data_IF_987937769669
#
_entry.id   IF_987937769669
#
_cell.length_a   1.000
_cell.length_b   1.000
_cell.length_c   1.000
_cell.angle_alpha   90.00
_cell.angle_beta   90.00
_cell.angle_gamma   90.00
#
_symmetry.space_group_name_H-M   'P 1'
#
loop_
_entity.id
_entity.type
_entity.pdbx_description
1 polymer ?
#
# COMPACT_ATOMS: atom_id res chain seq x y z
N UNK A 1 -8.32 -9.85 20.92
CA UNK A 1 -7.99 -10.08 19.43
C UNK A 1 -9.19 -11.33 19.28
N UNK A 2 -9.49 -11.35 18.06
CA UNK A 2 -10.35 -12.34 17.65
C UNK A 2 -9.16 -12.96 16.80
N UNK A 3 -9.70 -14.38 16.92
CA UNK A 3 -8.36 -15.31 16.22
C UNK A 3 -8.50 -15.39 14.77
N UNK A 4 -10.25 -14.84 13.95
CA UNK A 4 -10.01 -14.75 12.53
C UNK A 4 -9.31 -13.26 12.36
N UNK A 5 -9.51 -12.47 13.09
CA UNK A 5 -8.75 -11.12 12.56
C UNK A 5 -7.00 -11.31 12.86
N UNK A 6 -6.69 -12.35 13.89
CA UNK A 6 -4.80 -12.58 13.80
C UNK A 6 -4.36 -13.73 12.48
N UNK A 7 -5.49 -14.00 12.14
CA UNK A 7 -5.39 -15.41 11.06
C UNK A 7 -5.11 -14.65 9.27
N UNK A 8 -6.23 -13.45 9.52
CA UNK A 8 -6.56 -12.76 8.12
C UNK A 8 -4.85 -11.74 8.41
N UNK A 9 -4.48 -11.16 9.55
CA UNK A 9 -3.30 -10.08 9.48
C UNK A 9 -2.01 -11.62 8.91
N UNK A 10 -1.95 -12.50 9.45
CA UNK A 10 -0.84 -13.48 8.94
C UNK A 10 -0.78 -13.58 7.74
N UNK A 11 -2.29 -13.73 6.99
CA UNK A 11 -2.38 -13.88 5.64
C UNK A 11 -1.73 -12.64 4.85
N UNK A 12 -1.97 -11.33 5.32
CA UNK A 12 -1.65 -9.98 4.76
C UNK A 12 0.01 -10.09 4.57
N UNK A 13 0.46 -10.25 6.22
CA UNK A 13 1.67 -10.38 5.94
C UNK A 13 2.94 -11.20 5.24
N UNK A 14 2.28 -12.58 4.90
CA UNK A 14 2.72 -13.34 4.04
C UNK A 14 2.47 -13.20 2.59
N UNK A 15 1.73 -12.81 2.12
CA UNK A 15 1.55 -11.89 1.05
C UNK A 15 2.35 -10.35 0.63
N UNK A 16 2.58 -9.76 1.71
CA UNK A 16 3.65 -8.60 1.69
C UNK A 16 4.87 -8.85 1.54
N UNK A 17 5.36 -10.46 2.40
CA UNK A 17 7.03 -10.95 2.38
C UNK A 17 7.08 -11.32 0.84
N UNK A 18 5.96 -12.32 0.68
CA UNK A 18 6.38 -12.78 -0.97
C UNK A 18 5.20 -12.42 -2.28
N UNK A 19 5.17 -11.04 -2.21
CA UNK A 19 4.68 -10.60 -3.07
C UNK A 19 4.90 -10.87 -4.68
N UNK A 20 6.46 -10.59 -4.70
CA UNK A 20 7.19 -11.33 -6.27
C UNK A 20 6.85 -12.92 -6.60
N UNK A 21 6.97 -13.60 -5.56
CA UNK A 21 6.32 -15.06 -5.56
C UNK A 21 5.26 -16.11 -6.05
N UNK A 22 4.49 -16.86 -6.53
CA UNK A 22 3.55 -17.13 -6.79
C UNK A 22 3.12 -17.72 -5.10
N UNK A 23 2.03 -17.32 -5.13
CA UNK A 23 0.84 -17.46 -4.24
C UNK A 23 -0.58 -18.09 -4.11
N UNK A 24 0.13 -19.31 -3.59
CA UNK A 24 -1.57 -20.33 -3.73
C UNK A 24 -2.32 -19.63 -2.32
N UNK A 25 -3.59 -20.79 -3.07
CA UNK A 25 -4.22 -20.50 -1.56
C UNK A 25 -3.85 -21.49 -0.18
N UNK A 26 -3.34 -22.64 -0.90
CA UNK A 26 -2.71 -23.33 0.16
C UNK A 26 -1.88 -23.05 0.98
N UNK A 27 -0.92 -22.05 0.22
CA UNK A 27 0.06 -21.30 1.40
C UNK A 27 -0.76 -20.29 2.21
N UNK A 28 -1.54 -19.65 2.03
CA UNK A 28 -2.43 -18.68 2.65
C UNK A 28 -3.32 -19.77 3.73
N UNK A 29 -3.65 -20.78 3.06
CA UNK A 29 -4.26 -21.51 4.41
C UNK A 29 -3.65 -22.11 5.48
N UNK A 30 -2.33 -22.61 5.23
CA UNK A 30 -1.70 -22.87 5.66
C UNK A 30 -0.90 -22.14 7.11
N UNK A 31 -0.65 -20.79 6.33
CA UNK A 31 -0.45 -19.58 7.53
C UNK A 31 -1.34 -19.30 7.98
N UNK A 32 -2.84 -19.05 7.69
CA UNK A 32 -4.02 -18.98 8.23
C UNK A 32 -4.62 -20.02 9.35
N UNK A 33 -3.95 -21.28 9.84
CA UNK A 33 -4.29 -22.39 10.27
C UNK A 33 -5.65 -22.93 10.10
N UNK A 34 -6.18 -22.61 8.96
CA UNK A 34 -7.70 -22.62 8.66
C UNK A 34 -7.93 -23.75 7.32
N UNK A 35 -9.12 -24.24 6.91
CA UNK A 35 -9.29 -24.51 5.92
C UNK A 35 -9.13 -23.82 4.49
N UNK A 36 -8.47 -24.11 3.37
CA UNK A 36 -8.47 -23.61 1.91
C UNK A 36 -9.88 -22.56 1.60
N UNK A 37 -10.90 -23.28 1.66
CA UNK A 37 -12.20 -22.37 1.36
C UNK A 37 -12.43 -21.19 2.33
N UNK A 38 -12.46 -21.59 3.69
CA UNK A 38 -12.36 -20.65 5.47
C UNK A 38 -11.25 -19.86 5.11
N UNK A 39 -10.36 -19.99 5.14
CA UNK A 39 -9.31 -18.63 4.60
C UNK A 39 -9.76 -18.04 3.27
N UNK A 40 -9.77 -18.48 1.99
CA UNK A 40 -9.76 -18.18 1.01
C UNK A 40 -11.54 -16.53 1.52
N UNK A 41 -12.56 -17.52 2.22
CA UNK A 41 -13.96 -16.47 2.37
C UNK A 41 -13.33 -15.65 3.43
N UNK A 42 -12.49 -15.70 4.80
CA UNK A 42 -12.46 -15.28 5.88
C UNK A 42 -11.93 -13.82 5.39
N UNK A 43 -10.67 -14.20 4.07
CA UNK A 43 -9.95 -13.12 3.54
C UNK A 43 -11.00 -11.98 3.08
N UNK A 44 -11.82 -12.28 1.80
CA UNK A 44 -12.88 -11.84 1.93
C UNK A 44 -13.32 -10.96 2.33
N UNK A 45 -14.04 -11.25 3.38
CA UNK A 45 -14.70 -10.98 4.47
C UNK A 45 -14.08 -9.47 5.09
N UNK A 46 -12.82 -9.94 5.64
CA UNK A 46 -12.40 -8.93 6.47
C UNK A 46 -10.96 -8.04 5.64
N UNK A 47 -10.81 -8.27 4.54
CA UNK A 47 -10.18 -7.00 3.47
C UNK A 47 -11.14 -6.90 2.06
N UNK A 48 -12.47 -7.06 2.29
CA UNK A 48 -12.93 -6.77 1.06
C UNK A 48 -12.55 -6.83 -0.34
N UNK A 49 -11.30 -8.09 -0.78
CA UNK A 49 -10.96 -8.51 -2.03
C UNK A 49 -10.74 -9.87 -1.88
N UNK A 50 -10.72 -10.29 -3.12
CA UNK A 50 -10.18 -11.74 -2.87
C UNK A 50 -9.05 -12.13 -3.08
N UNK A 51 -7.89 -13.06 -2.41
CA UNK A 51 -6.58 -12.80 -2.46
C UNK A 51 -5.87 -12.30 -3.67
N UNK A 52 -6.23 -13.23 -4.52
CA UNK A 52 -5.77 -12.51 -6.23
C UNK A 52 -5.78 -11.22 -6.59
N UNK A 53 -6.99 -10.50 -5.96
CA UNK A 53 -7.01 -9.36 -6.62
C UNK A 53 -6.70 -8.83 -5.63
N UNK A 54 -5.97 -8.90 -4.48
CA UNK A 54 -5.07 -8.09 -3.27
C UNK A 54 -3.85 -8.21 -3.62
N UNK A 55 -3.04 -8.98 -3.84
CA UNK A 55 -2.02 -9.60 -4.79
C UNK A 55 -1.80 -8.62 -5.89
N UNK A 56 -2.31 -8.85 -6.70
CA UNK A 56 -2.65 -7.59 -8.26
C UNK A 56 -2.51 -6.61 -7.84
N UNK A 57 -3.14 -5.92 -7.04
CA UNK A 57 -3.12 -4.49 -6.55
C UNK A 57 -1.76 -4.14 -5.92
N UNK A 58 -1.39 -5.07 -5.08
CA UNK A 58 -0.27 -4.24 -4.53
C UNK A 58 1.00 -4.66 -5.48
N UNK A 59 0.40 -5.60 -6.27
CA UNK A 59 2.19 -5.83 -7.34
C UNK A 59 1.91 -4.30 -8.07
N UNK A 60 0.72 -4.15 -8.41
CA UNK A 60 0.33 -2.46 -9.64
C UNK A 60 1.02 -1.87 -8.39
N UNK A 61 0.58 -1.38 -7.23
CA UNK A 61 1.18 -0.54 -6.67
C UNK A 61 2.33 -0.12 -6.36
N UNK A 62 3.33 -1.73 -5.77
CA UNK A 62 4.87 -1.33 -5.90
C UNK A 62 5.30 -1.05 -7.40
N UNK A 63 4.69 -1.46 -8.78
CA UNK A 63 5.21 -1.08 -9.71
C UNK A 63 4.84 0.32 -10.12
N UNK A 64 3.78 0.69 -9.87
CA UNK A 64 4.13 2.25 -10.14
C UNK A 64 5.01 2.91 -9.34
N UNK A 65 5.43 2.68 -8.29
CA UNK A 65 6.54 3.55 -7.11
C UNK A 65 7.91 3.06 -7.54
N UNK A 66 8.22 1.89 -7.98
CA UNK A 66 9.44 2.02 -8.92
C UNK A 66 9.57 2.48 -10.54
N UNK A 67 8.56 2.71 -10.89
CA UNK A 67 8.75 3.27 -12.29
C UNK A 67 8.63 4.99 -12.09
N UNK A 68 8.54 5.53 -10.80
CA UNK A 68 8.52 6.62 -10.51
C UNK A 68 10.01 6.96 -10.02
N UNK A 69 10.94 6.09 -10.05
CA UNK A 69 12.28 6.15 -10.20
C UNK A 69 12.98 5.71 -10.87
N UNK A 70 14.30 7.03 -11.27
CA UNK A 70 14.53 6.90 -12.71
C UNK A 70 15.45 6.20 -13.08
N UNK A 71 15.16 5.05 -14.20
CA UNK A 71 15.87 4.35 -15.22
C UNK A 71 15.48 3.04 -15.07
N UNK A 72 13.87 2.86 -14.68
CA UNK A 72 13.51 1.23 -14.54
C UNK A 72 13.00 1.19 -16.11
N UNK A 73 12.98 0.22 -16.71
CA UNK A 73 12.13 -0.34 -18.25
C UNK A 73 10.92 -0.95 -17.49
N UNK A 74 9.71 -0.40 -18.23
CA UNK A 74 8.13 -0.81 -18.00
C UNK A 74 8.33 -2.04 -17.77
N UNK A 75 8.94 -2.70 -18.88
CA UNK A 75 9.02 -4.44 -18.89
C UNK A 75 9.67 -5.53 -17.78
N UNK A 76 10.73 -4.69 -17.43
CA UNK A 76 11.47 -5.41 -16.40
C UNK A 76 10.60 -5.21 -14.88
N UNK A 77 10.33 -3.98 -15.09
CA UNK A 77 9.36 -3.72 -13.14
C UNK A 77 7.93 -5.13 -13.01
N UNK A 78 7.55 -5.24 -14.99
CA UNK A 78 6.50 -6.24 -14.69
C UNK A 78 6.92 -7.37 -14.78
N UNK A 79 7.98 -7.90 -15.02
CA UNK A 79 9.00 -9.40 -14.59
C UNK A 79 9.13 -9.57 -13.36
N UNK A 80 9.71 -8.52 -13.31
CA UNK A 80 10.15 -8.79 -11.61
C UNK A 80 9.60 -8.53 -10.20
N UNK A 81 7.62 -8.46 -10.99
CA UNK A 81 6.64 -7.86 -9.67
C UNK A 81 5.62 -9.37 -9.90
N UNK A 82 6.28 -10.39 -10.79
CA UNK A 82 5.87 -11.48 -10.79
C UNK A 82 4.43 -11.79 -12.04
N UNK A 83 4.49 -10.59 -13.29
CA UNK A 83 3.76 -10.62 -14.22
C UNK A 83 4.12 -11.80 -15.22
N UNK A 84 3.19 -12.74 -15.89
CA UNK A 84 4.23 -13.59 -16.87
C UNK A 84 3.91 -12.89 -18.15
N UNK A 85 3.41 -11.49 -18.63
CA UNK A 85 3.30 -10.64 -19.65
C UNK A 85 3.39 -9.67 -19.58
N UNK A 86 4.01 -8.43 -20.62
CA UNK A 86 3.79 -7.41 -20.49
C UNK A 86 2.44 -6.68 -20.61
N UNK A 87 2.04 -7.06 -21.94
CA UNK A 87 0.85 -6.77 -21.88
C UNK A 87 -0.71 -6.81 -21.14
N UNK A 88 -0.28 -7.92 -20.64
CA UNK A 88 -1.24 -8.20 -19.23
C UNK A 88 -1.36 -7.05 -18.41
N UNK A 89 0.15 -6.89 -17.92
CA UNK A 89 0.29 -5.71 -16.96
C UNK A 89 -0.14 -4.67 -17.38
N UNK A 90 0.15 -4.22 -18.75
CA UNK A 90 -0.16 -2.88 -19.24
C UNK A 90 -1.46 -2.70 -19.41
N UNK A 91 -2.85 -3.64 -19.37
CA UNK A 91 -3.84 -3.50 -19.93
C UNK A 91 -4.29 -3.27 -17.78
N UNK A 92 -3.72 -4.33 -16.56
CA UNK A 92 -3.79 -4.50 -15.57
C UNK A 92 -3.63 -2.82 -14.73
N UNK A 93 -2.39 -2.14 -15.33
CA UNK A 93 -2.15 -1.35 -15.10
C UNK A 93 -3.10 0.08 -15.08
N UNK A 94 -3.24 0.15 -16.80
CA UNK A 94 -4.45 1.01 -17.18
C UNK A 94 -5.59 1.14 -16.69
N UNK A 95 -6.08 -0.58 -16.09
CA UNK A 95 -7.78 -0.38 -15.46
C UNK A 95 -7.67 0.09 -14.25
N UNK A 96 -6.17 0.35 -13.56
CA UNK A 96 -6.29 0.34 -11.85
C UNK A 96 -5.93 1.81 -12.04
N UNK A 97 -5.31 2.65 -12.84
CA UNK A 97 -4.71 3.93 -12.72
C UNK A 97 -5.32 4.66 -13.64
N UNK A 98 -6.08 4.29 -14.89
CA UNK A 98 -6.16 4.97 -15.89
C UNK A 98 -5.34 5.41 -16.71
N UNK A 99 -4.09 5.42 -16.96
CA UNK A 99 -2.64 5.52 -17.65
C UNK A 99 -1.89 4.21 -17.84
N UNK A 100 -0.72 4.52 -18.83
CA UNK A 100 -0.08 3.63 -19.34
C UNK A 100 0.66 3.90 -18.58
N UNK A 101 1.41 2.34 -18.53
CA UNK A 101 2.91 2.59 -17.35
C UNK A 101 4.18 2.74 -18.01
N UNK A 102 4.09 3.40 -19.71
CA UNK A 102 5.21 3.73 -20.01
C UNK A 102 4.73 4.94 -20.38
N UNK A 103 3.65 5.98 -20.62
CA UNK A 103 3.52 6.90 -20.16
C UNK A 103 3.69 7.90 -18.72
N UNK A 104 3.45 6.93 -17.55
CA UNK A 104 3.56 7.45 -16.85
C UNK A 104 5.16 7.14 -16.01
N UNK A 105 5.78 6.43 -16.32
CA UNK A 105 7.27 6.30 -16.39
C UNK A 105 8.34 7.65 -16.96
N UNK A 106 7.48 8.25 -17.96
CA UNK A 106 8.00 9.27 -18.89
C UNK A 106 7.76 10.57 -18.04
N UNK A 107 6.39 10.52 -17.40
CA UNK A 107 5.83 11.96 -16.84
C UNK A 107 4.76 11.33 -15.69
N UNK A 108 5.66 11.37 -14.50
CA UNK A 108 4.67 10.76 -13.58
C UNK A 108 3.77 11.91 -12.78
N UNK A 109 2.39 11.18 -12.73
CA UNK A 109 1.37 11.77 -12.26
C UNK A 109 0.82 11.42 -10.84
N UNK A 110 0.47 12.21 -9.97
CA UNK A 110 -0.43 11.85 -8.89
C UNK A 110 -1.29 10.43 -9.25
N UNK A 111 -1.13 9.30 -9.00
CA UNK A 111 -1.47 8.38 -8.65
C UNK A 111 -2.65 8.06 -7.27
N UNK A 112 -3.73 7.38 -6.92
CA UNK A 112 -3.56 6.63 -5.96
C UNK A 112 -3.52 5.05 -6.04
N UNK A 113 -2.22 5.16 -4.69
CA UNK A 113 -1.80 3.99 -4.44
C UNK A 113 -2.25 3.29 -3.17
N UNK A 114 -2.92 1.53 -3.71
CA UNK A 114 -3.04 0.76 -3.06
C UNK A 114 -2.15 0.51 -1.78
N UNK A 115 -2.74 0.86 -0.47
CA UNK A 115 -2.17 0.93 0.40
C UNK A 115 -2.82 -0.40 1.78
N UNK A 116 -1.90 -1.32 1.74
CA UNK A 116 -2.74 -2.35 3.02
C UNK A 116 -2.95 -1.61 3.86
N UNK A 117 -4.06 -1.65 4.33
CA UNK A 117 -4.35 -1.34 6.39
C UNK A 117 -4.32 -2.80 6.62
N UNK A 118 -3.52 -3.07 7.62
CA UNK A 118 -3.45 -4.09 8.38
C UNK A 118 -4.61 -4.83 9.01
N UNK A 119 -5.49 -5.92 8.87
CA UNK A 119 -6.95 -6.09 9.53
C UNK A 119 -6.93 -5.97 11.02
N UNK A 120 -6.11 -5.68 11.66
CA UNK A 120 -6.02 -5.90 12.99
C UNK A 120 -6.22 -4.43 13.39
N UNK A 121 -6.06 -3.54 12.61
CA UNK A 121 -6.28 -1.80 13.18
C UNK A 121 -7.74 -1.43 12.78
N UNK A 122 -8.51 -2.55 11.87
CA UNK A 122 -10.12 -1.95 11.73
C UNK A 122 -10.63 -2.17 13.29
N UNK A 123 -10.02 -3.12 14.01
CA UNK A 123 -10.89 -3.12 15.37
C UNK A 123 -10.32 -2.47 16.49
N UNK A 124 -9.38 -1.42 16.10
CA UNK A 124 -9.14 -0.61 16.82
C UNK A 124 -9.86 0.77 16.89
N UNK A 125 -10.86 0.72 15.80
CA UNK A 125 -11.83 2.04 15.78
C UNK A 125 -12.67 1.48 16.19
N UNK A 126 -13.28 0.16 17.03
CA UNK A 126 -14.26 -0.23 17.53
C UNK A 126 -14.41 0.30 18.85
N UNK A 127 -12.87 -0.03 19.84
CA UNK A 127 -13.21 0.26 20.86
C UNK A 127 -14.13 1.76 20.96
N UNK A 128 -14.64 1.71 22.16
CA UNK A 128 -15.55 2.78 22.06
C UNK A 128 -14.79 3.80 22.89
N UNK A 129 -14.06 4.83 22.22
CA UNK A 129 -13.68 5.73 22.80
C UNK A 129 -14.56 6.65 23.82
N UNK A 130 -14.62 6.10 25.10
CA UNK A 130 -15.08 6.76 26.37
C UNK A 130 -15.26 7.92 26.49
N UNK A 131 -16.33 8.93 26.01
CA UNK A 131 -15.86 9.99 25.73
C UNK A 131 -15.58 11.12 26.99
N UNK A 132 -15.37 10.50 28.40
CA UNK A 132 -15.09 10.91 29.66
C UNK A 132 -13.69 11.61 29.60
N UNK A 133 -12.89 11.40 28.86
CA UNK A 133 -11.69 12.35 29.07
C UNK A 133 -11.36 12.78 27.15
N UNK A 134 -12.05 13.46 26.46
CA UNK A 134 -11.68 14.10 25.81
C UNK A 134 -11.28 15.71 25.91
N UNK A 135 -10.13 15.80 26.08
CA UNK A 135 -9.65 17.36 26.51
C UNK A 135 -9.84 17.99 25.07
N UNK A 136 -10.29 19.40 24.99
CA UNK A 136 -10.80 19.91 23.60
C UNK A 136 -9.72 20.76 23.31
N UNK A 137 -9.04 20.33 22.34
CA UNK A 137 -7.64 21.39 21.75
C UNK A 137 -8.35 22.27 20.85
N UNK A 138 -8.25 23.51 21.28
CA UNK A 138 -8.23 24.17 20.70
C UNK A 138 -7.24 24.83 19.50
N UNK A 139 -7.53 24.60 18.35
CA UNK A 139 -6.60 24.57 17.42
C UNK A 139 -6.78 25.78 16.99
N UNK A 140 -6.07 26.85 17.18
CA UNK A 140 -6.28 28.30 16.39
C UNK A 140 -5.31 28.23 15.29
N UNK A 141 -6.23 28.79 14.15
CA UNK A 141 -5.62 29.06 12.91
C UNK A 141 -4.42 30.39 13.25
N UNK A 142 -2.93 30.39 13.39
CA UNK A 142 -2.34 31.32 13.34
C UNK A 142 -1.79 31.35 12.20
N UNK A 143 -1.72 33.00 11.67
CA UNK A 143 -1.50 33.31 10.58
C UNK A 143 0.51 33.06 10.88
N UNK A 144 1.09 32.67 10.07
CA UNK A 144 2.89 32.35 9.99
C UNK A 144 3.29 33.46 9.80
N UNK A 145 3.59 34.36 10.15
CA UNK A 145 4.32 35.35 9.38
C UNK A 145 5.57 35.09 8.34
N UNK A 146 5.83 36.22 7.88
CA UNK A 146 6.91 35.63 6.56
C UNK A 146 8.30 35.14 7.15
N UNK A 147 8.65 34.34 6.94
CA UNK A 147 10.28 34.14 7.20
C UNK A 147 11.30 35.30 7.00
N UNK A 148 11.75 36.17 7.86
CA UNK A 148 13.24 37.02 7.76
C UNK A 148 13.95 36.25 7.34
N UNK A 149 14.66 36.25 6.62
CA UNK A 149 15.98 35.32 6.21
C UNK A 149 17.25 36.67 6.90
N UNK A 150 18.03 35.94 7.88
CA UNK A 150 19.48 36.91 8.45
C UNK A 150 20.45 36.07 7.06
N UNK A 151 20.66 37.41 6.44
CA UNK A 151 21.58 36.94 5.38
C UNK A 151 22.76 37.72 6.06
N UNK A 152 23.72 36.00 6.81
CA UNK A 152 25.03 37.08 7.50
C UNK A 152 26.40 36.53 6.54
N UNK A 153 26.86 38.23 6.07
CA UNK A 153 27.73 37.90 4.85
C UNK A 153 28.84 37.88 6.06
N UNK A 154 29.61 36.85 5.84
CA UNK A 154 30.93 36.46 6.71
C UNK A 154 31.71 37.79 6.09
N UNK A 155 32.47 39.17 6.78
CA UNK A 155 33.54 39.76 6.92
C UNK A 155 34.93 38.86 6.34
N UNK A 156 35.24 38.91 5.53
CA UNK A 156 36.67 38.63 4.88
C UNK A 156 37.85 39.39 6.35
N UNK A 157 37.90 38.11 7.28
CA UNK A 157 39.49 38.59 7.77
C UNK A 157 40.68 38.47 6.58
N UNK A 158 41.33 40.16 7.34
CA UNK A 158 42.43 40.25 6.77
C UNK A 158 43.66 40.47 7.79
#
# INVERSE_FOLDING_TARGET
>A
MDEQTEAVQRMQDYIGVHVTEEITLSDLARVSCFSPFYAHRLFRTYTGFTPAEYIRKLRLAQSALRLKAAGSRVTDVAFDLGFGSADGYTRAFHREFGCNPGTYARSPIPITLFVPYGVKFRALRKEKIDMEKVQSVFVQVMEKPERQVIIKRGGVCC
#
